data_IF_045794556981
#
_entry.id   IF_045794556981
#
_cell.length_a   1.000
_cell.length_b   1.000
_cell.length_c   1.000
_cell.angle_alpha   90.00
_cell.angle_beta   90.00
_cell.angle_gamma   90.00
#
_symmetry.space_group_name_H-M   'P 1'
#
loop_
_entity.id
_entity.type
_entity.pdbx_description
1 polymer ?
#
# COMPACT_ATOMS: atom_id res chain seq x y z
N UNK A 1 -0.44 -7.59 23.82
CA UNK A 1 -0.77 -6.21 24.05
C UNK A 1 -1.99 -6.98 24.52
N UNK A 2 -2.78 -8.64 25.19
CA UNK A 2 -3.92 -8.48 25.77
C UNK A 2 -3.61 -8.41 27.08
N UNK A 3 -2.29 -8.99 27.33
CA UNK A 3 -2.17 -9.46 28.68
C UNK A 3 -1.15 -8.20 29.22
N UNK A 4 -0.44 -7.10 28.68
CA UNK A 4 -0.34 -5.46 28.95
C UNK A 4 -1.02 -4.85 29.73
N UNK A 5 -1.08 -4.42 31.34
CA UNK A 5 -2.04 -3.70 31.59
C UNK A 5 -1.97 -2.42 31.11
N UNK A 6 -1.04 -1.68 30.87
CA UNK A 6 -1.32 -0.42 29.91
C UNK A 6 -1.68 -0.20 28.57
N UNK A 7 -1.82 -1.49 28.13
CA UNK A 7 -2.36 -1.41 26.76
C UNK A 7 -3.72 -0.81 26.83
N UNK A 8 -4.31 -0.29 26.91
CA UNK A 8 -6.07 0.58 26.52
C UNK A 8 -6.99 -0.23 25.35
N UNK A 9 -6.46 -0.24 24.32
CA UNK A 9 -6.33 -0.47 22.86
C UNK A 9 -5.61 -0.77 22.04
N UNK A 10 -6.03 -1.58 21.08
CA UNK A 10 -5.29 -2.17 19.41
C UNK A 10 -5.74 -1.57 18.38
N UNK A 11 -4.65 -1.27 17.63
CA UNK A 11 -5.09 -0.90 16.50
C UNK A 11 -4.34 -2.18 15.29
N UNK A 12 -5.19 -2.41 14.74
CA UNK A 12 -4.26 -3.81 13.88
C UNK A 12 -4.57 -2.97 12.29
N UNK A 13 -3.16 -2.94 11.79
CA UNK A 13 -2.97 -2.40 10.38
C UNK A 13 -2.13 -3.46 9.40
N UNK A 14 -3.16 -4.21 9.09
CA UNK A 14 -2.87 -5.22 7.49
C UNK A 14 -2.85 -5.24 6.24
N UNK A 15 -2.45 -5.70 5.26
CA UNK A 15 -2.53 -5.62 3.96
C UNK A 15 -3.44 -6.80 3.42
N UNK A 16 -3.62 -6.44 1.87
CA UNK A 16 -4.13 -7.96 1.25
C UNK A 16 -3.36 -8.63 1.31
N UNK A 17 -3.69 -9.59 0.41
CA UNK A 17 -2.68 -10.82 0.17
C UNK A 17 -2.83 -11.74 1.99
N UNK A 18 -2.05 -13.40 1.49
CA UNK A 18 -2.14 -13.99 2.58
C UNK A 18 -3.67 -14.34 3.82
N UNK A 19 -3.27 -15.15 4.66
CA UNK A 19 -4.56 -15.64 5.47
C UNK A 19 -4.38 -14.85 6.97
N UNK A 20 -3.27 -13.97 7.45
CA UNK A 20 -2.62 -13.85 8.75
C UNK A 20 -3.90 -13.25 9.36
N UNK A 21 -4.12 -11.80 8.66
CA UNK A 21 -5.22 -11.03 9.60
C UNK A 21 -6.63 -11.47 9.44
N UNK A 22 -7.28 -12.93 9.07
CA UNK A 22 -8.11 -13.59 9.30
C UNK A 22 -7.84 -14.66 10.35
N UNK A 23 -6.45 -15.12 10.00
CA UNK A 23 -5.90 -15.93 11.64
C UNK A 23 -6.08 -15.39 12.90
N UNK A 24 -5.88 -13.82 12.90
CA UNK A 24 -5.36 -13.04 13.68
C UNK A 24 -7.01 -12.47 14.14
N UNK A 25 -8.04 -12.37 13.14
CA UNK A 25 -8.95 -11.98 13.86
C UNK A 25 -10.07 -12.88 14.48
N UNK A 26 -9.45 -14.57 13.80
CA UNK A 26 -9.94 -15.67 14.68
C UNK A 26 -9.72 -15.55 16.08
N UNK A 27 -8.37 -15.87 16.07
CA UNK A 27 -7.63 -15.34 17.64
C UNK A 27 -8.08 -14.08 18.45
N UNK A 28 -8.55 -12.81 17.86
CA UNK A 28 -8.88 -11.99 18.33
C UNK A 28 -10.39 -12.01 19.19
N UNK A 29 -11.39 -12.94 18.50
CA UNK A 29 -12.55 -13.59 18.54
C UNK A 29 -12.43 -14.49 19.97
N UNK A 30 -11.35 -14.77 19.94
CA UNK A 30 -11.40 -15.97 21.53
C UNK A 30 -10.69 -16.19 22.07
N UNK A 31 -9.66 -14.40 22.14
CA UNK A 31 -8.82 -14.26 23.57
C UNK A 31 -8.62 -13.12 23.68
N UNK A 32 -9.35 -12.03 22.78
CA UNK A 32 -9.16 -10.69 22.93
C UNK A 32 -10.22 -9.59 23.65
N UNK A 33 -10.34 -9.38 24.57
CA UNK A 33 -11.31 -8.34 25.25
C UNK A 33 -11.13 -6.68 25.18
N UNK A 34 -10.08 -6.43 24.92
CA UNK A 34 -9.50 -5.46 24.69
C UNK A 34 -10.32 -4.99 23.36
N UNK A 35 -10.69 -3.54 23.07
CA UNK A 35 -11.21 -2.76 22.05
C UNK A 35 -10.33 -2.95 21.17
N UNK A 36 -10.69 -3.90 19.80
CA UNK A 36 -9.44 -3.81 18.72
C UNK A 36 -10.60 -2.89 17.53
N UNK A 37 -9.57 -2.41 16.69
CA UNK A 37 -10.09 -1.30 15.74
C UNK A 37 -8.95 -2.12 14.38
N UNK A 38 -9.56 -2.36 13.16
CA UNK A 38 -8.82 -2.57 12.48
C UNK A 38 -8.79 -1.80 10.71
N UNK A 39 -7.55 -1.72 10.11
CA UNK A 39 -7.42 -1.39 8.56
C UNK A 39 -6.94 -1.92 7.86
N UNK A 40 -6.91 -2.44 6.70
CA UNK A 40 -6.35 -3.12 5.19
C UNK A 40 -6.03 -2.32 4.37
N UNK A 41 -4.35 -2.06 4.11
CA UNK A 41 -3.93 -1.55 3.18
C UNK A 41 -4.70 -1.93 1.93
N UNK A 42 -4.72 -1.60 0.33
CA UNK A 42 -4.53 -1.92 -0.43
C UNK A 42 -5.81 -2.84 -1.40
N UNK A 43 -7.07 -1.73 -0.44
CA UNK A 43 -8.48 -2.04 -0.55
C UNK A 43 -8.98 -1.39 -2.14
N UNK A 44 -8.40 -0.73 -2.18
CA UNK A 44 -8.08 -0.23 -4.01
C UNK A 44 -7.11 -1.04 -5.03
N UNK A 45 -6.69 -1.79 -4.96
CA UNK A 45 -5.90 -2.79 -5.46
C UNK A 45 -6.72 -3.39 -6.44
N UNK A 46 -6.03 -3.33 -8.13
CA UNK A 46 -6.47 -3.77 -9.23
C UNK A 46 -6.39 -5.24 -8.88
N UNK A 47 -6.97 -6.41 -9.23
CA UNK A 47 -6.88 -7.65 -9.06
C UNK A 47 -5.40 -8.08 -10.00
N UNK A 48 -4.73 -9.08 -9.28
CA UNK A 48 -3.39 -9.65 -10.08
C UNK A 48 -2.32 -8.86 -10.24
N UNK A 49 -2.45 -7.91 -9.26
CA UNK A 49 -1.21 -6.79 -8.72
C UNK A 49 -1.13 -7.36 -7.38
N UNK A 50 0.38 -6.84 -7.45
CA UNK A 50 1.47 -7.58 -6.49
C UNK A 50 1.88 -6.24 -5.71
N UNK A 51 1.67 -5.76 -4.37
CA UNK A 51 1.72 -5.13 -3.78
C UNK A 51 2.77 -5.41 -3.46
N UNK A 52 3.81 -3.69 -3.07
CA UNK A 52 5.36 -4.18 -2.90
C UNK A 52 5.90 -5.39 -1.85
N UNK A 53 5.07 -5.44 -0.70
CA UNK A 53 6.02 -6.78 -0.19
C UNK A 53 5.39 -8.18 -0.52
N UNK A 54 6.48 -8.36 -0.65
CA UNK A 54 7.01 -10.17 -0.96
C UNK A 54 5.64 -11.21 -1.02
N UNK A 55 5.00 -11.32 0.14
CA UNK A 55 3.47 -11.90 0.52
C UNK A 55 2.11 -11.28 -0.24
N UNK A 56 2.05 -9.73 -0.90
CA UNK A 56 0.84 -9.19 -1.52
C UNK A 56 0.60 -9.76 -2.27
N UNK A 57 0.00 -11.30 -2.69
CA UNK A 57 -0.59 -12.02 -3.89
C UNK A 57 -1.98 -12.09 -3.53
N UNK A 58 -2.86 -11.70 -4.41
CA UNK A 58 -4.35 -11.78 -4.70
C UNK A 58 -4.18 -12.80 -5.14
N UNK A 59 -4.52 -14.01 -5.33
CA UNK A 59 -4.30 -14.97 -6.29
C UNK A 59 -5.80 -16.23 -5.84
N UNK A 60 -6.43 -16.33 -7.20
CA UNK A 60 -7.58 -17.32 -7.31
C UNK A 60 -9.01 -16.82 -6.42
N UNK A 61 -9.42 -15.03 -6.13
CA UNK A 61 -10.16 -14.43 -5.25
C UNK A 61 -9.93 -14.29 -3.80
N UNK A 62 -9.13 -15.09 -3.12
CA UNK A 62 -8.79 -14.77 -1.75
C UNK A 62 -7.37 -14.19 -1.72
N UNK A 63 -7.36 -13.49 -0.03
CA UNK A 63 -6.56 -12.43 0.56
C UNK A 63 -6.92 -11.00 0.12
N UNK A 64 -8.41 -11.06 -0.50
CA UNK A 64 -8.66 -9.64 -0.68
C UNK A 64 -9.30 -9.15 0.16
N UNK A 65 -9.09 -7.46 0.09
CA UNK A 65 -9.61 -6.33 1.34
C UNK A 65 -10.37 -6.95 1.67
N UNK A 66 -11.91 -6.96 1.28
CA UNK A 66 -13.46 -7.38 1.17
C UNK A 66 -13.04 -8.45 2.30
N UNK A 67 -12.76 -9.92 2.11
CA UNK A 67 -13.12 -10.67 3.09
C UNK A 67 -12.19 -10.44 4.01
N UNK A 68 -11.07 -10.28 4.59
CA UNK A 68 -9.72 -9.83 5.49
C UNK A 68 -11.03 -9.15 6.35
N UNK A 69 -11.45 -7.52 5.73
CA UNK A 69 -12.03 -7.03 6.69
C UNK A 69 -13.92 -7.59 6.97
N UNK A 70 -14.13 -8.90 6.35
CA UNK A 70 -15.58 -9.23 6.76
C UNK A 70 -14.97 -10.04 7.55
N UNK A 71 -13.57 -10.77 7.81
CA UNK A 71 -13.32 -11.89 8.64
C UNK A 71 -13.07 -10.94 10.15
N UNK A 72 -12.47 -9.58 9.92
CA UNK A 72 -12.21 -9.08 11.28
C UNK A 72 -13.24 -8.09 11.87
N UNK A 73 -14.64 -7.85 10.82
CA UNK A 73 -15.80 -7.36 11.64
C UNK A 73 -16.56 -8.45 12.28
N UNK A 74 -16.59 -9.92 11.25
CA UNK A 74 -17.27 -11.04 12.39
C UNK A 74 -16.55 -11.75 13.67
N UNK A 75 -15.59 -11.40 13.91
CA UNK A 75 -14.51 -10.97 15.45
C UNK A 75 -14.49 -10.25 16.40
N UNK A 76 -16.09 -8.89 15.65
CA UNK A 76 -16.32 -7.74 16.78
C UNK A 76 -14.93 -6.82 16.44
N UNK A 77 -14.26 -6.93 15.34
CA UNK A 77 -13.30 -5.76 15.55
C UNK A 77 -13.66 -4.81 14.47
N UNK A 78 -13.48 -3.22 15.10
CA UNK A 78 -14.04 -1.99 14.38
C UNK A 78 -13.19 -1.70 13.09
N UNK A 79 -13.67 -2.23 12.10
CA UNK A 79 -12.90 -2.19 10.69
C UNK A 79 -13.23 -0.66 10.28
N UNK A 80 -12.16 0.31 9.95
CA UNK A 80 -12.35 1.36 8.64
C UNK A 80 -11.85 1.36 7.57
N UNK A 81 -12.39 2.02 7.16
CA UNK A 81 -12.14 2.08 5.43
C UNK A 81 -10.87 3.01 5.13
N UNK A 82 -10.63 4.03 5.63
CA UNK A 82 -9.63 5.14 5.36
C UNK A 82 -8.81 5.17 6.45
N UNK A 83 -7.34 6.09 6.39
CA UNK A 83 -6.47 6.17 7.33
C UNK A 83 -6.96 6.96 7.98
N UNK A 84 -7.63 7.88 7.09
CA UNK A 84 -8.02 8.92 7.91
C UNK A 84 -9.07 8.51 9.14
N UNK A 85 -9.39 8.00 9.38
CA UNK A 85 -10.44 7.74 10.22
C UNK A 85 -10.09 6.98 11.50
N UNK A 86 -8.56 6.45 11.12
CA UNK A 86 -7.93 5.28 12.44
C UNK A 86 -7.97 6.06 13.70
N UNK A 87 -7.83 7.17 14.01
CA UNK A 87 -7.39 7.98 15.48
C UNK A 87 -8.77 8.52 15.51
N UNK A 88 -9.54 8.85 15.66
CA UNK A 88 -10.63 9.04 15.64
C UNK A 88 -11.95 7.81 16.29
N UNK A 89 -11.41 6.64 15.34
CA UNK A 89 -12.15 5.50 15.52
C UNK A 89 -11.83 5.04 17.15
N UNK A 90 -10.52 5.18 17.07
CA UNK A 90 -9.28 4.79 18.49
C UNK A 90 -9.98 5.56 19.78
N UNK A 91 -9.61 6.68 19.27
CA UNK A 91 -10.24 7.72 20.50
C UNK A 91 -11.75 7.77 20.94
N UNK A 92 -12.98 7.13 19.80
CA UNK A 92 -14.11 6.36 20.35
C UNK A 92 -14.41 5.04 21.21
N UNK A 93 -13.27 4.57 20.84
CA UNK A 93 -12.88 2.93 21.26
C UNK A 93 -12.34 3.43 23.05
N UNK A 94 -11.58 4.25 23.16
CA UNK A 94 -11.01 4.42 24.19
C UNK A 94 -12.12 5.23 25.39
N UNK A 95 -13.19 6.14 24.95
CA UNK A 95 -14.22 6.93 25.49
C UNK A 95 -15.56 5.64 25.61
N UNK A 96 -15.49 5.03 25.12
CA UNK A 96 -16.60 4.07 25.54
C UNK A 96 -16.17 2.76 26.42
N UNK A 97 -14.75 2.80 27.37
CA UNK A 97 -14.49 2.01 27.97
C UNK A 97 -13.75 2.71 29.66
N UNK A 98 -13.78 4.24 29.09
CA UNK A 98 -12.81 4.50 30.47
C UNK A 98 -14.45 5.24 31.43
N UNK A 99 -14.31 5.04 32.32
CA UNK A 99 -15.34 5.96 33.38
C UNK A 99 -15.64 7.35 33.19
N UNK A 100 -16.48 7.69 33.02
CA UNK A 100 -16.66 9.28 33.03
C UNK A 100 -16.01 10.26 33.55
N UNK A 101 -15.23 9.87 35.00
CA UNK A 101 -14.30 10.20 36.22
C UNK A 101 -12.94 9.85 36.04
N UNK A 102 -12.58 8.91 35.42
CA UNK A 102 -11.43 8.62 34.72
C UNK A 102 -10.69 9.46 33.73
N UNK A 103 -11.68 10.34 33.53
CA UNK A 103 -11.36 10.87 31.73
C UNK A 103 -10.72 12.36 32.09
N UNK A 104 -9.13 12.10 32.95
CA UNK A 104 -8.14 13.31 33.09
C UNK A 104 -7.57 13.65 32.39
N UNK A 105 -7.14 14.53 32.04
CA UNK A 105 -6.23 15.73 31.50
C UNK A 105 -5.16 14.42 30.62
N UNK A 106 -5.00 14.33 29.19
CA UNK A 106 -3.96 13.91 28.68
C UNK A 106 -3.02 15.08 28.93
N UNK A 107 -2.01 14.47 29.00
CA UNK A 107 -0.83 14.88 29.27
C UNK A 107 -0.44 15.77 28.16
N UNK A 108 0.53 16.89 27.88
CA UNK A 108 0.39 17.41 26.59
C UNK A 108 0.94 16.87 25.67
N UNK A 109 -0.22 17.10 24.56
CA UNK A 109 0.04 16.34 23.29
C UNK A 109 1.01 17.30 22.50
N UNK A 110 2.45 16.58 22.45
CA UNK A 110 3.56 16.95 21.60
C UNK A 110 3.09 18.43 20.45
N UNK A 111 4.11 18.98 20.65
CA UNK A 111 3.56 20.71 19.63
C UNK A 111 3.04 19.64 18.29
N UNK A 112 2.05 20.39 17.67
CA UNK A 112 1.51 20.37 16.58
C UNK A 112 2.77 20.85 15.36
N UNK A 113 3.43 19.81 14.94
CA UNK A 113 4.20 19.82 13.80
C UNK A 113 3.35 20.61 12.57
N UNK A 114 3.23 21.18 12.23
CA UNK A 114 2.50 22.17 11.19
C UNK A 114 2.99 21.23 9.96
N UNK A 115 2.06 20.47 9.00
CA UNK A 115 2.12 19.82 7.52
C UNK A 115 2.82 21.03 6.64
N UNK A 116 4.08 20.87 6.71
CA UNK A 116 4.53 21.84 5.06
C UNK A 116 4.06 20.97 4.18
N UNK A 117 3.14 22.46 3.20
CA UNK A 117 2.77 22.02 2.15
C UNK A 117 3.95 21.90 1.62
N UNK A 118 4.22 20.39 0.56
CA UNK A 118 5.21 20.38 0.30
C UNK A 118 4.70 21.36 -1.55
N UNK A 119 5.24 22.10 -1.99
CA UNK A 119 4.91 22.61 -3.01
C UNK A 119 5.66 22.01 -4.19
N UNK A 120 5.04 21.62 -5.60
CA UNK A 120 5.53 20.76 -6.31
C UNK A 120 6.45 21.73 -6.94
N UNK A 121 7.81 21.35 -7.95
CA UNK A 121 8.40 22.21 -8.87
C UNK A 121 7.67 22.26 -9.92
N UNK A 122 7.74 23.50 -10.15
CA UNK A 122 7.33 23.98 -11.74
C UNK A 122 8.02 24.12 -12.67
N UNK A 123 7.36 23.23 -13.28
CA UNK A 123 8.32 22.59 -14.87
C UNK A 123 8.65 23.92 -16.07
N UNK A 124 10.00 24.25 -16.22
CA UNK A 124 10.41 25.41 -16.69
C UNK A 124 9.95 25.49 -18.44
N UNK A 125 9.07 26.18 -18.72
CA UNK A 125 8.78 26.18 -20.16
C UNK A 125 9.52 27.35 -20.78
N UNK A 126 10.07 26.58 -21.81
CA UNK A 126 10.60 27.29 -22.86
C UNK A 126 11.90 28.37 -23.46
N UNK A 127 12.83 28.28 -24.16
CA UNK A 127 13.07 29.44 -25.14
C UNK A 127 13.43 28.41 -26.05
N UNK A 128 12.68 28.94 -27.67
CA UNK A 128 12.85 28.44 -28.85
C UNK A 128 14.00 29.60 -29.25
N UNK A 129 15.25 28.87 -29.93
CA UNK A 129 15.69 29.79 -30.93
C UNK A 129 15.98 28.12 -31.93
N UNK A 130 15.78 29.42 -33.42
CA UNK A 130 15.48 29.03 -34.67
C UNK A 130 16.53 27.89 -35.34
N UNK A 131 16.05 27.60 -36.61
CA UNK A 131 16.97 26.81 -36.94
C UNK A 131 18.00 27.18 -38.10
N UNK A 132 19.26 26.79 -38.37
CA UNK A 132 20.06 26.98 -39.60
C UNK A 132 20.70 25.77 -39.94
N UNK A 133 20.57 25.87 -41.26
CA UNK A 133 21.17 25.47 -42.98
C UNK A 133 22.15 23.88 -43.06
N UNK A 134 21.31 23.37 -44.06
CA UNK A 134 21.59 22.49 -44.89
C UNK A 134 23.41 22.76 -45.56
N UNK A 135 24.14 21.61 -45.15
CA UNK A 135 25.52 21.58 -46.46
C UNK A 135 25.60 19.94 -46.92
N UNK A 136 25.15 19.46 -48.21
CA UNK A 136 25.34 18.86 -48.33
C UNK A 136 26.44 18.43 -49.64
N UNK A 137 27.84 17.65 -49.53
CA UNK A 137 28.69 17.08 -50.70
C UNK A 137 29.35 15.95 -49.48
N UNK A 138 29.90 14.94 -50.40
CA UNK A 138 30.07 14.32 -51.39
C UNK A 138 30.51 13.24 -51.71
N UNK A 139 30.21 12.21 -52.29
CA UNK A 139 30.28 10.98 -53.54
C UNK A 139 31.60 10.23 -52.61
N UNK A 140 31.59 8.51 -52.82
CA UNK A 140 32.39 7.74 -53.37
C UNK A 140 32.52 6.44 -52.26
N UNK A 141 32.33 5.22 -53.13
CA UNK A 141 32.49 4.55 -53.99
C UNK A 141 31.76 3.22 -54.12
N UNK A 142 31.60 2.22 -54.71
CA UNK A 142 31.41 1.16 -55.77
C UNK A 142 31.94 -0.14 -54.31
N UNK A 143 31.62 -1.14 -54.68
CA UNK A 143 31.12 -2.08 -54.96
C UNK A 143 31.19 -3.66 -55.11
N UNK A 144 30.05 -4.76 -55.48
CA UNK A 144 30.16 -5.85 -55.57
C UNK A 144 30.28 -6.43 -54.30
N UNK A 145 29.67 -7.85 -53.95
CA UNK A 145 29.09 -8.63 -54.58
C UNK A 145 28.44 -10.15 -53.77
N UNK A 146 27.14 -10.16 -54.10
CA UNK A 146 26.74 -11.42 -54.53
C UNK A 146 26.73 -13.35 -54.52
N UNK A 147 26.29 -14.12 -53.92
CA UNK A 147 26.60 -15.73 -53.74
C UNK A 147 27.19 -16.42 -52.45
N UNK A 148 26.11 -17.18 -52.19
CA UNK A 148 25.72 -18.35 -52.64
C UNK A 148 25.47 -19.32 -51.32
N UNK A 149 24.33 -19.64 -51.04
CA UNK A 149 24.49 -21.08 -50.23
C UNK A 149 24.93 -21.93 -50.09
N UNK A 150 25.16 -22.10 -48.85
CA UNK A 150 25.01 -24.02 -49.21
C UNK A 150 24.08 -25.08 -47.57
N UNK A 151 23.37 -25.76 -48.03
CA UNK A 151 22.82 -26.68 -47.25
C UNK A 151 24.01 -27.15 -46.33
N UNK A 152 23.71 -28.30 -45.23
CA UNK A 152 24.23 -29.84 -44.73
C UNK A 152 23.57 -29.81 -43.31
N UNK A 153 22.52 -30.72 -43.22
CA UNK A 153 22.55 -32.15 -42.88
C UNK A 153 23.61 -32.66 -41.60
N UNK A 154 22.39 -33.55 -40.97
CA UNK A 154 22.67 -34.70 -39.99
C UNK A 154 22.17 -34.40 -38.51
N UNK A 155 21.38 -34.24 -37.72
CA UNK A 155 21.17 -35.86 -37.53
C UNK A 155 22.11 -37.00 -36.71
N UNK A 156 21.73 -37.29 -35.59
CA UNK A 156 22.18 -37.83 -34.55
C UNK A 156 21.78 -37.78 -33.17
#
# INVERSE_FOLDING_TARGET
FQGDPETDAVLMIGEIGGSAEEEAAAFVRDHVTKPVIGFICGQTAPPGRRMGHAGAIISGGSGTAAEKMAAMRRAGIRVVKSPAAMGETVARALASIRPVAARRTAGPVGKRVAMAKAEAPRAAAGRRRTPAKVARAGRGGKAGARRTARKSTGRG
#
